data_IF_807508120677
#
_entry.id   IF_807508120677
#
_cell.length_a   1.000
_cell.length_b   1.000
_cell.length_c   1.000
_cell.angle_alpha   90.00
_cell.angle_beta   90.00
_cell.angle_gamma   90.00
#
_symmetry.space_group_name_H-M   'P 1'
#
loop_
_entity.id
_entity.type
_entity.pdbx_description
1 polymer ?
#
# COMPACT_ATOMS: atom_id res chain seq x y z
N UNK A 1 -17.34 -12.02 -8.93
CA UNK A 1 -16.41 -12.02 -7.73
C UNK A 1 -15.72 -10.83 -7.46
N UNK A 2 -15.59 -10.70 -5.95
CA UNK A 2 -14.86 -9.55 -5.02
C UNK A 2 -13.66 -9.21 -4.94
N UNK A 3 -13.06 -7.76 -5.25
CA UNK A 3 -12.21 -7.28 -5.59
C UNK A 3 -11.89 -6.98 -3.95
N UNK A 4 -10.80 -7.29 -3.25
CA UNK A 4 -10.67 -6.71 -1.67
C UNK A 4 -9.35 -6.49 -1.58
N UNK A 5 -9.43 -5.09 -0.61
CA UNK A 5 -7.77 -5.01 -0.70
C UNK A 5 -7.46 -4.54 1.10
N UNK A 6 -6.63 -4.94 1.33
CA UNK A 6 -6.10 -5.34 2.52
C UNK A 6 -4.76 -4.09 2.83
N UNK A 7 -4.66 -3.37 3.65
CA UNK A 7 -3.53 -2.32 3.77
C UNK A 7 -3.65 -2.35 5.27
N UNK A 8 -2.36 -2.58 5.29
CA UNK A 8 -1.55 -3.32 6.74
C UNK A 8 -0.67 -2.32 7.13
N UNK A 9 -0.47 -1.59 8.12
CA UNK A 9 0.18 -0.57 8.54
C UNK A 9 0.69 -0.86 10.14
N UNK A 10 2.08 -0.19 10.15
CA UNK A 10 2.35 -0.42 11.99
C UNK A 10 1.89 0.52 12.68
N UNK A 11 1.36 -0.05 13.89
CA UNK A 11 0.94 0.64 15.17
C UNK A 11 2.41 1.50 15.53
N UNK A 12 3.74 1.17 15.38
CA UNK A 12 4.95 1.64 15.67
C UNK A 12 5.27 2.47 14.70
N UNK A 13 6.85 3.58 15.01
CA UNK A 13 6.83 4.25 13.63
C UNK A 13 7.44 2.49 12.94
N UNK A 14 7.83 3.48 11.42
CA UNK A 14 8.56 2.62 10.27
C UNK A 14 9.59 3.24 9.97
N UNK A 15 10.49 2.21 10.30
CA UNK A 15 12.27 3.07 10.34
C UNK A 15 12.69 3.15 8.89
N UNK A 16 11.65 2.36 8.09
CA UNK A 16 11.91 2.21 6.56
C UNK A 16 11.16 3.68 5.86
N UNK A 17 10.49 3.76 6.17
CA UNK A 17 9.42 5.06 6.30
C UNK A 17 10.34 6.38 6.46
N UNK A 18 11.16 6.50 7.81
CA UNK A 18 11.58 7.22 8.33
C UNK A 18 13.10 7.77 7.16
N UNK A 19 13.76 6.10 7.38
CA UNK A 19 14.75 6.26 6.61
C UNK A 19 14.84 7.24 5.01
N UNK A 20 14.06 6.82 4.02
CA UNK A 20 13.37 6.81 2.80
C UNK A 20 13.16 8.66 3.00
N UNK A 21 12.04 9.21 3.65
CA UNK A 21 11.82 10.50 3.88
C UNK A 21 12.46 11.47 4.33
N UNK A 22 13.90 10.87 5.05
CA UNK A 22 15.08 11.65 6.06
C UNK A 22 16.00 11.19 4.11
N UNK A 23 16.31 10.66 3.65
CA UNK A 23 16.91 10.21 2.31
C UNK A 23 16.60 11.34 0.84
N UNK A 24 15.08 11.34 0.77
CA UNK A 24 14.39 12.33 0.06
C UNK A 24 14.47 14.20 0.42
N UNK A 25 14.54 13.90 1.67
CA UNK A 25 14.89 15.65 2.34
C UNK A 25 16.04 15.45 1.86
N UNK A 26 17.37 15.03 1.94
CA UNK A 26 18.47 15.42 1.75
C UNK A 26 19.05 15.18 0.10
N UNK A 27 17.81 14.51 -0.59
CA UNK A 27 17.74 14.40 -2.28
C UNK A 27 17.43 16.14 -2.41
N UNK A 28 16.79 17.16 -1.50
CA UNK A 28 15.80 18.42 -1.95
C UNK A 28 14.47 17.97 -2.10
N UNK A 29 14.12 17.03 -1.93
CA UNK A 29 12.49 17.13 -1.91
C UNK A 29 11.70 18.14 -0.48
N UNK A 30 12.32 18.95 -0.24
CA UNK A 30 11.50 20.02 0.52
C UNK A 30 10.22 20.14 0.90
N UNK A 31 9.58 19.83 0.02
CA UNK A 31 7.70 19.69 0.17
C UNK A 31 7.04 18.55 -0.14
N UNK A 32 7.98 17.32 0.21
CA UNK A 32 7.37 16.33 0.73
C UNK A 32 6.75 16.36 2.68
N UNK A 33 6.14 16.58 2.77
CA UNK A 33 6.36 16.41 4.43
C UNK A 33 5.86 15.35 5.15
N UNK A 34 5.47 14.11 4.49
CA UNK A 34 5.48 13.05 5.43
C UNK A 34 5.50 11.68 4.45
N UNK A 35 5.87 10.77 4.85
CA UNK A 35 5.87 9.57 3.95
C UNK A 35 5.47 8.31 4.67
N UNK A 36 4.55 7.47 4.14
CA UNK A 36 4.24 6.27 4.82
C UNK A 36 4.68 5.05 4.02
N UNK A 37 4.61 3.48 5.05
CA UNK A 37 4.87 2.55 4.13
C UNK A 37 3.95 1.66 4.87
N UNK A 38 2.92 1.02 4.12
CA UNK A 38 2.12 0.19 4.54
C UNK A 38 2.22 -1.11 3.57
N UNK A 39 1.98 -2.60 3.76
CA UNK A 39 1.57 -3.50 3.06
C UNK A 39 0.26 -3.60 2.72
N UNK A 40 0.35 -3.80 1.25
CA UNK A 40 -0.99 -3.96 0.26
C UNK A 40 -1.29 -5.20 -0.04
N UNK A 41 -2.29 -5.87 -0.23
CA UNK A 41 -2.98 -6.98 -0.43
C UNK A 41 -3.94 -6.60 -1.53
N UNK A 42 -3.97 -7.62 -2.54
CA UNK A 42 -5.49 -7.72 -3.08
C UNK A 42 -6.17 -8.88 -3.59
N UNK A 43 -7.06 -9.50 -2.85
CA UNK A 43 -7.77 -10.42 -3.27
C UNK A 43 -9.08 -10.68 -4.22
N UNK A 44 -8.99 -11.73 -4.85
CA UNK A 44 -9.93 -11.90 -6.14
C UNK A 44 -10.71 -12.79 -5.03
N UNK A 45 -11.86 -12.98 -4.38
CA UNK A 45 -12.59 -14.11 -3.51
C UNK A 45 -14.11 -13.55 -4.13
N UNK A 46 -14.43 -15.33 -4.10
CA UNK A 46 -16.09 -15.61 -3.93
C UNK A 46 -16.69 -14.90 -2.62
N UNK A 47 -15.92 -14.40 -1.03
CA UNK A 47 -16.14 -13.97 -0.30
C UNK A 47 -16.89 -12.75 0.15
N UNK A 48 -18.27 -12.32 0.39
CA UNK A 48 -18.41 -11.45 1.03
C UNK A 48 -17.57 -10.59 2.14
N UNK A 49 -17.12 -9.25 1.74
CA UNK A 49 -16.28 -8.29 2.31
C UNK A 49 -16.28 -8.62 4.09
N UNK A 50 -17.48 -8.30 5.05
CA UNK A 50 -17.14 -8.40 6.23
C UNK A 50 -16.88 -9.84 6.57
N UNK A 51 -17.10 -11.03 6.13
CA UNK A 51 -17.17 -12.42 6.14
C UNK A 51 -15.24 -12.32 6.26
N UNK A 52 -14.77 -12.09 4.73
CA UNK A 52 -13.42 -12.16 4.55
C UNK A 52 -12.64 -11.22 5.87
N UNK A 53 -13.11 -10.26 5.51
CA UNK A 53 -12.49 -8.88 6.85
C UNK A 53 -12.44 -9.92 8.31
N UNK A 54 -13.23 -10.50 8.94
CA UNK A 54 -13.52 -11.25 10.06
C UNK A 54 -12.09 -12.54 10.16
N UNK A 55 -11.98 -13.30 8.84
CA UNK A 55 -10.99 -14.02 8.86
C UNK A 55 -9.54 -13.58 8.48
N UNK A 56 -9.55 -12.70 7.99
CA UNK A 56 -8.44 -11.97 7.52
C UNK A 56 -7.68 -11.49 8.73
N UNK A 57 -8.49 -10.68 9.06
CA UNK A 57 -7.94 -9.87 10.81
C UNK A 57 -7.28 -10.87 12.01
N UNK A 58 -7.67 -12.11 11.73
CA UNK A 58 -6.91 -13.49 12.63
C UNK A 58 -5.88 -14.08 12.00
N UNK A 59 -5.14 -13.69 10.36
CA UNK A 59 -4.02 -14.49 9.39
C UNK A 59 -2.80 -13.21 10.30
N UNK A 60 -2.07 -14.04 11.60
CA UNK A 60 -0.93 -13.43 12.13
C UNK A 60 0.39 -13.25 10.98
N UNK A 61 -0.04 -14.17 10.00
CA UNK A 61 1.06 -14.00 8.85
C UNK A 61 1.48 -12.53 7.94
N UNK A 62 -0.10 -12.09 7.91
CA UNK A 62 -0.28 -11.04 7.37
C UNK A 62 -0.83 -9.51 8.61
N UNK A 63 -1.50 -9.78 9.20
CA UNK A 63 -2.19 -8.99 10.43
C UNK A 63 -1.50 -9.59 11.23
N UNK A 64 -0.54 -8.93 12.36
CA UNK A 64 -0.39 -9.58 13.64
C UNK A 64 -1.13 -8.16 14.42
N UNK A 65 -2.17 -8.28 15.33
CA UNK A 65 -2.83 -7.84 15.78
C UNK A 65 -1.83 -6.79 16.71
N UNK A 66 -0.54 -7.23 17.56
CA UNK A 66 -0.25 -6.19 18.84
C UNK A 66 0.78 -5.35 17.77
N UNK A 67 1.33 -5.76 16.59
CA UNK A 67 2.19 -4.56 15.89
C UNK A 67 1.35 -3.89 14.98
N UNK A 68 0.50 -4.34 14.28
CA UNK A 68 -0.37 -3.51 12.95
C UNK A 68 -1.77 -3.41 12.84
N UNK A 69 -2.17 -2.60 11.93
CA UNK A 69 -3.23 -2.14 12.11
C UNK A 69 -3.73 -2.20 10.57
N UNK A 70 -4.59 -2.10 10.17
CA UNK A 70 -5.43 -2.97 8.93
C UNK A 70 -6.58 -2.24 8.79
N UNK A 71 -6.81 -2.10 7.52
CA UNK A 71 -8.04 -1.84 6.49
C UNK A 71 -8.71 -2.52 5.77
N UNK A 72 -9.76 -3.36 5.32
CA UNK A 72 -10.56 -3.96 4.83
C UNK A 72 -11.32 -3.22 3.83
N UNK A 73 -10.91 -2.97 2.54
CA UNK A 73 -11.86 -2.31 1.60
C UNK A 73 -12.15 -2.96 0.31
N UNK A 74 -13.52 -2.65 -0.38
CA UNK A 74 -13.68 -2.60 -1.48
C UNK A 74 -12.64 -2.54 -2.41
N UNK A 75 -11.94 -2.90 -4.01
CA UNK A 75 -11.17 -2.47 -4.66
C UNK A 75 -11.86 -1.06 -5.92
N UNK A 76 -13.21 -1.20 -5.64
CA UNK A 76 -14.04 -0.15 -6.20
C UNK A 76 -13.80 0.91 -5.40
N UNK A 77 -13.45 1.13 -4.13
CA UNK A 77 -13.82 1.82 -3.25
C UNK A 77 -12.71 2.96 -3.51
N UNK A 78 -12.71 4.28 -4.13
CA UNK A 78 -11.79 5.17 -3.71
C UNK A 78 -11.16 5.28 -2.44
N UNK A 79 -10.08 5.40 -2.52
CA UNK A 79 -9.15 6.17 -1.35
C UNK A 79 -9.87 7.19 -0.68
N UNK A 80 -9.79 7.54 0.71
CA UNK A 80 -10.78 8.73 0.70
C UNK A 80 -9.78 9.83 0.92
N UNK A 81 -10.21 11.24 0.28
CA UNK A 81 -9.38 12.33 0.06
C UNK A 81 -9.25 12.93 0.96
N UNK A 82 -8.06 13.00 1.61
CA UNK A 82 -8.09 13.85 2.99
C UNK A 82 -7.43 15.10 2.52
N UNK A 83 -8.49 16.17 1.72
CA UNK A 83 -7.99 17.12 1.40
C UNK A 83 -7.31 18.44 2.35
N UNK A 84 -6.47 19.10 2.21
CA UNK A 84 -6.06 20.17 3.31
C UNK A 84 -5.46 21.26 2.41
N UNK A 85 -6.12 22.24 2.26
CA UNK A 85 -5.13 23.44 1.19
C UNK A 85 -4.58 23.17 -0.22
N UNK A 86 -3.20 22.99 1.02
CA UNK A 86 -2.14 22.81 -0.29
C UNK A 86 -1.38 21.57 0.03
N UNK A 87 -1.73 20.90 0.94
CA UNK A 87 -1.59 19.21 0.67
C UNK A 87 -2.18 18.41 0.18
N UNK A 88 -1.51 17.40 -0.57
CA UNK A 88 -1.99 16.21 -1.77
C UNK A 88 -1.41 15.20 -1.12
N UNK A 89 -2.17 14.24 -1.33
CA UNK A 89 -2.04 12.90 -1.16
C UNK A 89 -1.63 12.21 -2.49
N UNK A 90 -0.71 11.56 -2.59
CA UNK A 90 -0.12 10.32 -3.49
C UNK A 90 0.06 9.09 -2.93
N UNK A 91 -1.06 8.29 -3.58
CA UNK A 91 -0.68 6.79 -3.21
C UNK A 91 -0.03 5.77 -4.55
N UNK A 92 1.42 5.16 -4.01
CA UNK A 92 1.97 4.48 -5.15
C UNK A 92 2.46 3.47 -4.69
N UNK A 93 1.37 2.00 -5.21
CA UNK A 93 2.04 0.90 -5.24
C UNK A 93 3.27 0.51 -5.92
N UNK A 94 4.11 -0.32 -4.69
CA UNK A 94 5.37 -0.89 -5.40
C UNK A 94 5.18 -2.41 -5.41
N UNK A 95 4.87 -3.21 -6.55
CA UNK A 95 5.03 -4.77 -6.23
C UNK A 95 6.28 -5.32 -7.29
N UNK A 96 6.62 -6.58 -6.82
CA UNK A 96 7.41 -7.01 -7.43
C UNK A 96 7.31 -7.79 -8.52
N UNK A 97 7.81 -8.20 -9.66
CA UNK A 97 7.51 -8.22 -10.91
C UNK A 97 7.29 -10.13 -11.08
N UNK A 98 8.45 -10.75 -10.63
CA UNK A 98 8.24 -11.85 -9.91
C UNK A 98 7.54 -12.77 -8.86
N UNK A 99 7.29 -11.67 -7.61
CA UNK A 99 6.44 -12.37 -6.72
C UNK A 99 4.98 -12.70 -7.27
N UNK A 100 4.56 -13.66 -7.53
CA UNK A 100 2.87 -13.37 -7.71
C UNK A 100 2.41 -14.17 -6.16
N UNK A 101 2.60 -13.55 -4.98
CA UNK A 101 2.51 -13.96 -3.90
C UNK A 101 1.77 -15.74 -3.84
N UNK A 102 2.80 -16.78 -4.46
CA UNK A 102 1.59 -17.82 -5.03
C UNK A 102 2.33 -18.89 -3.34
N UNK A 103 2.93 -19.00 -2.99
CA UNK A 103 3.12 -19.19 -1.84
C UNK A 103 2.49 -18.99 -0.61
N UNK A 104 2.30 -17.53 -0.57
CA UNK A 104 1.25 -16.93 0.43
C UNK A 104 0.39 -17.51 0.37
N UNK A 105 -0.82 -17.21 -1.33
CA UNK A 105 -1.90 -17.64 -1.79
C UNK A 105 -1.98 -19.22 -1.15
N UNK A 106 -1.10 -20.25 -1.72
CA UNK A 106 -1.13 -21.51 -0.94
C UNK A 106 -1.30 -21.69 0.11
N UNK A 107 -0.76 -21.02 1.17
CA UNK A 107 -0.33 -21.02 2.70
C UNK A 107 -1.86 -20.44 3.18
N UNK A 108 -2.75 -19.75 2.85
CA UNK A 108 -4.05 -19.05 2.85
C UNK A 108 -5.32 -20.30 2.74
N UNK A 109 -5.13 -20.40 1.50
CA UNK A 109 -6.35 -21.62 1.20
C UNK A 109 -6.31 -22.84 1.64
N UNK A 110 -4.82 -23.55 1.72
CA UNK A 110 -4.58 -24.78 2.60
C UNK A 110 -4.23 -25.11 3.94
N UNK A 111 -3.87 -24.15 4.85
CA UNK A 111 -3.61 -23.98 6.05
C UNK A 111 -4.40 -23.05 7.00
N UNK A 112 -5.03 -21.84 6.27
CA UNK A 112 -5.57 -20.72 6.65
C UNK A 112 -7.60 -20.73 6.51
N UNK A 113 -7.85 -21.45 6.16
CA UNK A 113 -9.04 -21.89 5.53
C UNK A 113 -9.59 -20.92 4.84
N UNK A 114 -9.36 -19.98 3.60
CA UNK A 114 -9.27 -18.96 3.36
C UNK A 114 -9.75 -20.06 1.53
N UNK A 115 -10.18 -21.27 1.53
CA UNK A 115 -10.29 -21.58 0.32
C UNK A 115 -11.12 -20.86 -0.93
N UNK A 116 -11.47 -20.10 -0.77
CA UNK A 116 -12.71 -19.08 -1.95
C UNK A 116 -11.80 -17.85 -2.18
N UNK A 117 -10.34 -17.82 -1.81
CA UNK A 117 -9.26 -16.50 -2.72
C UNK A 117 -8.94 -17.68 -4.03
N UNK A 118 -8.74 -16.76 -4.91
CA UNK A 118 -8.80 -17.48 -6.28
C UNK A 118 -7.15 -16.56 -6.95
N UNK A 119 -7.29 -15.30 -6.84
CA UNK A 119 -5.72 -15.11 -6.81
C UNK A 119 -5.50 -13.45 -5.60
N UNK A 120 -4.07 -13.57 -5.68
CA UNK A 120 -3.78 -12.63 -4.68
C UNK A 120 -2.70 -11.76 -4.77
N UNK A 121 -2.58 -10.41 -5.27
CA UNK A 121 -1.37 -9.47 -5.31
C UNK A 121 -1.26 -9.08 -4.20
N UNK A 122 0.18 -8.61 -3.88
CA UNK A 122 0.64 -8.19 -2.95
C UNK A 122 1.79 -6.89 -3.64
N UNK A 123 2.09 -5.98 -2.21
CA UNK A 123 3.29 -5.27 -2.80
C UNK A 123 3.49 -3.65 -1.07
N UNK A 124 4.12 -3.12 -1.31
CA UNK A 124 4.52 -2.14 -0.63
C UNK A 124 3.56 -0.78 -1.28
N UNK A 125 2.45 -0.07 -0.56
CA UNK A 125 1.93 0.76 -0.75
C UNK A 125 2.66 2.11 -0.01
N UNK A 126 3.30 2.95 -0.54
CA UNK A 126 3.57 4.73 -0.51
C UNK A 126 2.95 5.34 -0.42
N UNK A 127 2.26 6.09 0.65
CA UNK A 127 1.45 7.44 0.73
C UNK A 127 2.46 8.50 0.91
N UNK A 128 2.36 9.17 -0.14
CA UNK A 128 3.16 10.96 0.37
C UNK A 128 2.62 11.85 0.38
N UNK A 129 2.88 12.65 1.62
CA UNK A 129 2.31 13.93 2.06
C UNK A 129 2.70 15.00 1.15
N UNK A 130 2.51 15.63 0.16
CA UNK A 130 3.33 16.44 -0.65
C UNK A 130 2.53 18.30 -0.49
N UNK A 131 3.18 18.96 0.28
CA UNK A 131 3.05 20.34 0.00
C UNK A 131 3.42 20.80 -1.32
N UNK A 132 2.50 21.17 -2.36
CA UNK A 132 2.27 21.67 -3.49
C UNK A 132 1.27 22.91 -3.83
N UNK A 133 1.76 24.14 -4.78
CA UNK A 133 1.22 25.13 -4.81
C UNK A 133 -0.40 24.38 -6.28
N UNK A 134 -0.32 23.36 -6.59
CA UNK A 134 -1.25 22.41 -7.51
C UNK A 134 -1.30 20.94 -7.31
N UNK A 135 -1.90 19.97 -7.60
CA UNK A 135 -2.00 19.00 -7.78
C UNK A 135 -1.16 18.05 -8.48
N UNK A 136 -1.32 18.83 -9.95
CA UNK A 136 -0.19 18.51 -11.20
C UNK A 136 1.22 18.61 -10.28
N UNK A 137 2.09 19.88 -9.99
CA UNK A 137 3.14 19.72 -9.09
C UNK A 137 3.49 18.80 -7.84
N UNK A 138 2.18 18.02 -7.64
CA UNK A 138 2.31 16.93 -6.67
C UNK A 138 2.60 15.74 -7.42
N UNK A 139 2.05 15.93 -8.68
CA UNK A 139 2.19 14.29 -9.32
C UNK A 139 3.40 14.31 -9.89
N UNK A 140 4.14 15.83 -10.51
CA UNK A 140 5.75 15.64 -10.82
C UNK A 140 6.36 14.76 -9.91
N UNK A 141 5.78 15.64 -8.71
CA UNK A 141 6.59 14.99 -7.62
C UNK A 141 6.80 13.99 -7.05
N UNK A 142 5.67 13.24 -7.11
CA UNK A 142 5.64 11.70 -6.92
C UNK A 142 5.99 11.03 -7.67
N UNK A 143 6.08 11.12 -8.86
CA UNK A 143 6.78 10.73 -9.95
C UNK A 143 8.12 10.02 -10.10
N UNK A 144 8.91 11.31 -9.58
CA UNK A 144 10.07 11.75 -9.35
C UNK A 144 10.93 11.07 -8.16
N UNK A 145 10.24 11.22 -6.93
CA UNK A 145 10.36 10.30 -6.01
C UNK A 145 10.35 8.75 -6.11
N UNK A 146 9.30 8.39 -6.35
CA UNK A 146 9.12 6.87 -6.78
C UNK A 146 10.22 6.74 -7.76
N UNK A 147 10.63 7.45 -9.08
CA UNK A 147 11.69 6.67 -10.05
C UNK A 147 12.84 6.83 -9.27
N UNK A 148 13.31 7.47 -8.37
CA UNK A 148 14.52 7.63 -7.75
C UNK A 148 14.90 6.95 -6.57
N UNK A 149 13.61 6.68 -5.30
CA UNK A 149 14.13 5.55 -4.69
C UNK A 149 12.93 4.84 -4.15
N UNK A 150 12.01 4.84 -4.08
CA UNK A 150 10.53 4.14 -3.91
C UNK A 150 11.03 2.61 -4.47
N UNK A 151 11.09 2.48 -5.96
CA UNK A 151 11.05 1.22 -5.97
C UNK A 151 12.90 1.05 -7.43
N UNK A 152 12.47 -0.42 -7.05
CA UNK A 152 13.89 -0.87 -8.45
C UNK A 152 13.38 -1.32 -9.98
N UNK A 153 13.19 -0.55 -10.95
CA UNK A 153 13.01 -0.72 -11.97
C UNK A 153 13.41 -2.28 -12.53
N UNK A 154 14.35 -2.70 -12.03
CA UNK A 154 14.57 -3.98 -12.69
C UNK A 154 14.00 -5.39 -11.89
N UNK A 155 13.17 -4.88 -10.85
CA UNK A 155 12.37 -5.85 -9.87
C UNK A 155 10.94 -5.98 -9.77
N UNK A 156 10.94 -4.76 -10.01
CA UNK A 156 9.67 -3.75 -9.24
C UNK A 156 8.96 -3.35 -10.43
N UNK A 157 7.63 -3.25 -10.66
CA UNK A 157 6.83 -2.56 -11.30
C UNK A 157 6.20 -1.28 -9.86
N UNK A 158 5.66 -0.25 -10.70
CA UNK A 158 5.14 0.73 -9.50
C UNK A 158 3.72 1.52 -10.24
N UNK A 159 2.57 1.55 -9.18
CA UNK A 159 1.05 2.14 -9.96
C UNK A 159 0.91 2.87 -8.93
N UNK A 160 0.51 4.46 -9.84
CA UNK A 160 -0.21 5.56 -9.37
C UNK A 160 -1.38 4.88 -8.87
N UNK A 161 -2.02 4.81 -7.60
CA UNK A 161 -3.26 4.36 -7.41
C UNK A 161 -4.36 5.32 -7.08
N UNK A 162 -3.85 6.85 -6.38
CA UNK A 162 -4.48 7.67 -6.13
C UNK A 162 -3.50 9.74 -6.37
N UNK A 163 -4.04 10.45 -6.84
CA UNK A 163 -3.91 11.36 -6.39
C UNK A 163 -4.55 12.64 -5.86
N UNK A 164 -4.85 13.30 -5.30
CA UNK A 164 -6.00 13.89 -4.91
C UNK A 164 -5.45 15.15 -3.07
#
# INVERSE_FOLDING_TARGET
MNEIELIVGLKIPDTTAITAFHTLEKLGYNRLIKLKREDYYKFSTAEPIPKFSKKIGKVDILVNANKNKFIVKSAKEPFEEEKQGRLFITKILVKDREDGAKALLKTLQERLGLKKIKKLEKGALWTLYISAPSEELAKIMAKDISWKLLFNENYQERKIMQVG
#
